data_IF_638476263186
#
_entry.id   IF_638476263186
#
_cell.length_a   1.000
_cell.length_b   1.000
_cell.length_c   1.000
_cell.angle_alpha   90.00
_cell.angle_beta   90.00
_cell.angle_gamma   90.00
#
_symmetry.space_group_name_H-M   'P 1'
#
loop_
_entity.id
_entity.type
_entity.pdbx_description
1 polymer ?
#
# COMPACT_ATOMS: atom_id res chain seq x y z
N UNK A 1 -4.61 -25.18 -34.66
CA UNK A 1 -4.63 -24.91 -33.03
C UNK A 1 -3.59 -23.74 -33.52
N UNK A 2 -4.16 -22.40 -33.64
CA UNK A 2 -3.82 -21.33 -33.17
C UNK A 2 -3.20 -20.91 -31.68
N UNK A 3 -1.89 -21.36 -30.97
CA UNK A 3 -1.54 -20.64 -29.92
C UNK A 3 -1.67 -19.28 -30.03
N UNK A 4 -1.90 -18.61 -30.19
CA UNK A 4 -1.37 -16.95 -29.92
C UNK A 4 -0.20 -16.69 -28.76
N UNK A 5 1.01 -16.79 -28.39
CA UNK A 5 1.37 -16.76 -27.71
C UNK A 5 1.52 -15.26 -27.77
N UNK A 6 0.79 -14.75 -26.92
CA UNK A 6 0.48 -13.23 -26.41
C UNK A 6 1.68 -13.26 -24.85
N UNK A 7 2.10 -12.19 -25.39
CA UNK A 7 3.11 -11.40 -24.16
C UNK A 7 3.16 -10.99 -22.83
N UNK A 8 3.23 -11.95 -22.29
CA UNK A 8 2.73 -11.39 -20.83
C UNK A 8 3.63 -10.87 -20.19
N UNK A 9 3.12 -9.55 -20.09
CA UNK A 9 4.02 -8.41 -19.37
C UNK A 9 2.78 -8.91 -18.36
N UNK A 10 3.70 -8.68 -17.34
CA UNK A 10 3.42 -8.53 -15.84
C UNK A 10 3.41 -6.75 -15.30
N UNK A 11 2.60 -6.19 -14.39
CA UNK A 11 2.77 -5.12 -14.06
C UNK A 11 2.81 -5.11 -12.35
N UNK A 12 3.29 -4.65 -12.23
CA UNK A 12 3.97 -4.57 -10.15
C UNK A 12 2.85 -3.51 -10.31
N UNK A 13 2.44 -3.42 -8.83
CA UNK A 13 1.67 -2.79 -8.18
C UNK A 13 1.82 -2.25 -6.64
N UNK A 14 2.35 -1.07 -6.05
CA UNK A 14 2.14 -0.73 -4.68
C UNK A 14 0.88 -0.69 -4.24
N UNK A 15 0.39 -1.09 -3.45
CA UNK A 15 -1.31 -1.26 -2.85
C UNK A 15 -0.70 -1.04 -1.29
N UNK A 16 -1.90 -0.05 -0.78
CA UNK A 16 -1.92 0.02 0.78
C UNK A 16 -3.20 -0.38 1.31
N UNK A 17 -3.15 -0.71 2.52
CA UNK A 17 -4.52 -1.03 2.83
C UNK A 17 -5.47 -0.03 3.99
N UNK A 18 -6.18 0.45 4.51
CA UNK A 18 -6.41 0.92 5.55
C UNK A 18 -6.80 -0.57 6.75
N UNK A 19 -6.04 -0.61 8.18
CA UNK A 19 -6.15 -1.63 8.91
C UNK A 19 -7.37 -0.86 9.63
N UNK A 20 -7.71 -0.03 10.18
CA UNK A 20 -8.64 0.75 10.92
C UNK A 20 -9.96 0.11 10.99
N UNK A 21 -10.41 -0.25 9.32
CA UNK A 21 -11.56 -0.97 8.94
C UNK A 21 -11.31 -2.44 9.47
N UNK A 22 -12.49 -2.99 9.32
CA UNK A 22 -12.54 -4.72 9.88
C UNK A 22 -12.29 -5.55 8.82
N UNK A 23 -11.94 -6.67 9.31
CA UNK A 23 -11.19 -7.79 8.63
C UNK A 23 -11.61 -8.40 7.20
N UNK A 24 -13.17 -8.26 7.62
CA UNK A 24 -14.25 -8.60 6.66
C UNK A 24 -14.07 -7.50 5.19
N UNK A 25 -13.31 -6.55 5.43
CA UNK A 25 -13.69 -5.31 4.56
C UNK A 25 -12.35 -4.67 3.80
N UNK A 26 -11.49 -4.85 4.78
CA UNK A 26 -10.02 -4.04 4.80
C UNK A 26 -9.32 -4.50 3.24
N UNK A 27 -9.65 -5.90 2.89
CA UNK A 27 -9.18 -6.24 1.98
C UNK A 27 -10.15 -5.92 0.14
N UNK A 28 -11.06 -5.33 0.70
CA UNK A 28 -11.74 -5.26 -0.70
C UNK A 28 -11.52 -3.87 -1.56
N UNK A 29 -11.45 -4.13 -2.75
CA UNK A 29 -10.66 -3.29 -3.82
C UNK A 29 -10.80 -1.41 -3.45
N UNK A 30 -12.55 -1.51 -2.90
CA UNK A 30 -12.62 -0.11 -2.82
C UNK A 30 -11.81 0.27 -1.66
N UNK A 31 -11.43 0.02 -0.75
CA UNK A 31 -10.44 0.13 0.26
C UNK A 31 -9.22 -0.01 0.10
N UNK A 32 -8.81 -0.14 -0.67
CA UNK A 32 -7.12 -0.47 -1.04
C UNK A 32 -7.14 0.79 -1.95
N UNK A 33 -6.13 1.14 -1.49
CA UNK A 33 -5.55 2.61 -2.37
C UNK A 33 -4.22 1.73 -2.84
N UNK A 34 -3.76 2.24 -4.27
CA UNK A 34 -3.34 2.28 -5.15
C UNK A 34 -2.32 3.36 -5.55
N UNK A 35 -0.67 2.84 -4.65
CA UNK A 35 0.00 4.04 -4.77
C UNK A 35 0.98 4.25 -5.58
N UNK A 36 1.52 3.38 -6.06
CA UNK A 36 2.53 3.02 -7.60
C UNK A 36 2.53 2.12 -8.26
N UNK A 37 2.77 2.41 -9.52
CA UNK A 37 3.15 1.56 -10.51
C UNK A 37 4.27 0.78 -10.98
N UNK A 38 5.07 -0.02 -10.44
CA UNK A 38 6.44 -1.15 -10.82
C UNK A 38 5.93 -1.12 -12.46
N UNK A 39 7.45 -0.28 -13.30
CA UNK A 39 7.48 -0.38 -14.42
C UNK A 39 7.83 -1.59 -14.78
N UNK A 40 6.91 -2.30 -16.07
CA UNK A 40 7.08 -3.38 -16.72
C UNK A 40 8.17 -3.16 -18.07
N UNK A 41 8.35 -3.86 -18.85
CA UNK A 41 8.22 -5.51 -18.40
C UNK A 41 9.44 -6.38 -17.60
N UNK A 42 10.96 -5.32 -17.28
CA UNK A 42 11.97 -6.13 -16.43
C UNK A 42 11.66 -5.90 -14.95
N UNK A 43 12.11 -7.25 -14.36
CA UNK A 43 12.07 -7.20 -12.87
C UNK A 43 12.77 -5.74 -12.39
N UNK A 44 12.18 -5.07 -11.46
CA UNK A 44 12.69 -3.83 -10.61
C UNK A 44 13.88 -3.97 -9.72
N UNK A 45 15.23 -3.56 -11.11
CA UNK A 45 15.72 -3.59 -9.51
C UNK A 45 16.08 -2.69 -8.61
N UNK A 46 16.79 -3.15 -7.28
CA UNK A 46 16.91 -2.69 -6.30
C UNK A 46 16.52 -1.45 -6.16
N UNK A 47 17.18 -0.27 -7.26
CA UNK A 47 17.22 0.90 -7.12
C UNK A 47 16.23 1.72 -7.70
N UNK A 48 15.40 1.14 -8.51
CA UNK A 48 14.09 1.21 -9.07
C UNK A 48 12.89 1.29 -7.93
N UNK A 49 13.05 0.39 -7.01
CA UNK A 49 12.24 -0.14 -6.36
C UNK A 49 12.66 0.48 -5.12
N UNK A 50 13.73 1.31 -4.92
CA UNK A 50 14.61 2.37 -4.02
C UNK A 50 13.42 3.85 -4.28
N UNK A 51 13.92 4.23 -5.18
CA UNK A 51 13.59 5.41 -5.96
C UNK A 51 11.77 5.29 -5.72
N UNK A 52 11.02 4.36 -6.23
CA UNK A 52 9.49 4.36 -6.27
C UNK A 52 9.04 4.01 -4.73
N UNK A 53 10.02 3.62 -3.83
CA UNK A 53 9.59 4.09 -2.37
C UNK A 53 9.85 4.81 -1.44
N UNK A 54 10.80 5.77 -1.93
CA UNK A 54 11.41 6.79 -1.37
C UNK A 54 10.64 8.54 -0.96
N UNK A 55 9.25 8.80 -1.99
CA UNK A 55 8.36 9.62 -1.21
C UNK A 55 7.21 8.81 -0.55
N UNK A 56 6.87 7.41 -0.82
CA UNK A 56 6.32 7.02 0.40
C UNK A 56 7.07 7.34 1.84
N UNK A 57 7.99 6.69 2.06
CA UNK A 57 8.73 6.86 2.87
C UNK A 57 9.19 7.71 3.54
N UNK A 58 9.26 9.14 2.86
CA UNK A 58 9.53 10.67 2.97
C UNK A 58 8.00 11.20 3.89
N UNK A 59 6.90 10.60 3.32
CA UNK A 59 5.44 10.52 3.33
C UNK A 59 5.33 10.21 5.36
N UNK A 60 5.58 9.34 5.32
CA UNK A 60 5.70 8.81 6.08
C UNK A 60 6.39 8.80 7.18
N UNK A 61 7.36 9.24 7.20
CA UNK A 61 8.23 9.68 8.17
C UNK A 61 7.86 11.09 8.94
N UNK A 62 6.94 11.88 7.60
CA UNK A 62 6.40 13.02 8.42
C UNK A 62 5.20 12.72 8.61
N UNK A 63 4.31 11.93 8.71
CA UNK A 63 3.14 11.39 9.50
C UNK A 63 3.66 10.21 11.10
N UNK A 64 4.66 10.10 10.96
CA UNK A 64 5.52 9.96 12.75
C UNK A 64 4.92 10.64 13.42
N UNK A 65 5.50 11.95 13.80
CA UNK A 65 5.20 13.32 14.12
C UNK A 65 3.67 13.55 14.57
N UNK A 66 2.62 12.60 13.75
CA UNK A 66 1.79 13.04 14.02
C UNK A 66 1.05 14.23 13.26
N UNK A 67 -0.42 14.39 12.35
CA UNK A 67 -0.81 15.52 11.59
C UNK A 67 -2.14 15.41 12.17
N UNK A 68 -2.38 16.44 12.43
CA UNK A 68 -3.86 17.28 12.98
C UNK A 68 -4.96 17.60 11.81
N UNK A 69 -5.81 16.17 11.24
CA UNK A 69 -6.66 16.72 10.88
C UNK A 69 -8.32 16.14 11.20
N UNK A 70 -9.04 17.63 10.74
CA UNK A 70 -10.04 18.00 11.33
C UNK A 70 -11.20 17.06 9.99
N UNK A 71 -11.84 16.45 11.29
CA UNK A 71 -13.16 15.42 10.40
C UNK A 71 -14.45 15.77 10.67
N UNK A 72 -15.34 15.01 10.27
CA UNK A 72 -16.71 15.94 10.45
C UNK A 72 -16.91 15.41 11.87
N UNK A 73 -17.01 14.65 12.63
CA UNK A 73 -16.86 14.28 13.76
C UNK A 73 -16.33 15.30 15.31
N UNK A 74 -14.91 15.20 14.45
CA UNK A 74 -13.71 16.40 15.18
C UNK A 74 -13.11 17.60 14.68
N UNK A 75 -14.12 18.53 14.63
CA UNK A 75 -14.17 19.91 14.27
C UNK A 75 -13.01 20.56 14.40
N UNK A 76 -12.28 20.15 15.60
CA UNK A 76 -11.19 20.65 16.53
C UNK A 76 -9.52 19.96 15.54
N UNK A 77 -10.25 19.16 14.63
CA UNK A 77 -8.52 18.45 14.98
C UNK A 77 -8.83 17.21 15.78
N UNK A 78 -8.17 16.39 14.90
CA UNK A 78 -7.68 14.86 15.70
C UNK A 78 -6.23 14.48 15.22
N UNK A 79 -5.32 14.19 16.46
CA UNK A 79 -3.66 14.37 15.94
C UNK A 79 -3.75 12.68 15.22
N UNK A 80 -3.85 12.31 14.09
CA UNK A 80 -3.32 10.93 13.19
C UNK A 80 -2.29 10.60 13.60
N UNK A 81 -1.77 9.71 13.85
CA UNK A 81 -0.59 9.20 13.68
C UNK A 81 -0.16 7.58 12.73
N UNK A 82 0.20 8.05 11.95
CA UNK A 82 0.34 6.83 10.60
C UNK A 82 1.59 5.76 10.91
N UNK A 83 1.60 4.49 11.08
CA UNK A 83 2.56 3.54 11.15
C UNK A 83 2.88 2.69 9.59
N UNK A 84 3.87 2.41 9.31
CA UNK A 84 3.71 1.37 8.12
C UNK A 84 3.95 -0.10 9.09
N UNK A 85 3.47 -0.71 8.04
CA UNK A 85 3.83 -2.69 8.99
C UNK A 85 3.38 -2.78 7.18
N UNK A 86 5.39 -3.55 6.67
CA UNK A 86 5.25 -4.03 5.54
C UNK A 86 5.41 -5.82 5.74
N UNK A 87 4.86 -6.33 4.79
CA UNK A 87 4.69 -7.64 4.23
C UNK A 87 5.07 -7.68 2.82
N UNK A 88 5.77 -8.14 2.54
CA UNK A 88 6.41 -8.98 1.01
C UNK A 88 6.12 -10.17 0.57
N UNK A 89 5.26 -10.42 -0.15
CA UNK A 89 4.83 -11.25 -0.20
C UNK A 89 3.58 -11.49 -1.94
N UNK A 90 3.70 -12.66 -2.21
CA UNK A 90 2.64 -12.11 -3.60
C UNK A 90 1.50 -11.66 -3.25
N UNK A 91 0.49 -11.78 -3.47
CA UNK A 91 -1.02 -11.53 -3.52
C UNK A 91 -1.47 -11.98 -2.43
N UNK A 92 -1.46 -13.35 -2.93
CA UNK A 92 -2.15 -15.17 -2.47
C UNK A 92 -2.06 -14.64 -0.55
N UNK A 93 -0.55 -14.90 -0.90
CA UNK A 93 0.44 -15.38 0.72
C UNK A 93 0.12 -13.90 1.47
N UNK A 94 0.32 -12.39 0.63
CA UNK A 94 0.12 -11.44 1.43
C UNK A 94 -1.58 -11.17 2.21
N UNK A 95 -2.18 -12.02 1.49
CA UNK A 95 -3.75 -12.45 2.05
C UNK A 95 -4.10 -13.49 3.43
N UNK A 96 -3.06 -14.41 3.06
CA UNK A 96 -2.87 -15.01 4.00
C UNK A 96 -2.43 -15.55 5.58
N UNK A 97 -1.07 -13.94 5.45
CA UNK A 97 -0.85 -13.61 7.05
C UNK A 97 -1.32 -12.24 6.79
N UNK A 98 -2.46 -12.35 8.15
CA UNK A 98 -2.98 -10.84 8.16
C UNK A 98 -1.88 -10.28 8.89
N UNK A 99 -2.00 -9.19 7.62
CA UNK A 99 -1.24 -7.87 8.48
C UNK A 99 -1.36 -6.96 9.63
N UNK A 100 -0.37 -6.83 10.27
CA UNK A 100 -0.85 -6.50 11.13
C UNK A 100 -0.80 -4.33 11.23
N UNK A 101 -1.35 -3.46 11.39
CA UNK A 101 -1.11 -2.22 11.10
C UNK A 101 -1.66 -1.56 12.61
N UNK A 102 -1.17 -0.94 13.32
CA UNK A 102 -0.87 -0.46 14.86
C UNK A 102 -1.56 1.06 14.40
N UNK A 103 -3.16 1.32 14.22
CA UNK A 103 -2.93 2.79 13.98
C UNK A 103 -3.62 2.97 15.82
N UNK A 104 -3.30 4.09 16.18
CA UNK A 104 -3.24 4.57 17.17
C UNK A 104 -3.54 6.31 17.29
#
# INVERSE_FOLDING_TARGET
>A
MNKIAGKKVSLGILALNCFNLPPTTQWKFKNTFMYSLIPAPNQPNPITINNILRPFVDELIELQSGINIPTPKFPKGQNIIVKLGCLIGDLVATHKVGAMLLIL
#
